data_IF_446109345533
#
_entry.id   IF_446109345533
#
_cell.length_a   1.000
_cell.length_b   1.000
_cell.length_c   1.000
_cell.angle_alpha   90.00
_cell.angle_beta   90.00
_cell.angle_gamma   90.00
#
_symmetry.space_group_name_H-M   'P 1'
#
loop_
_entity.id
_entity.type
_entity.pdbx_description
1 polymer ?
#
# COMPACT_ATOMS: atom_id res chain seq x y z
N UNK A 1 7.59 -8.34 22.59
CA UNK A 1 7.59 -7.12 21.86
C UNK A 1 6.57 -6.01 21.56
N UNK A 2 6.44 -5.22 21.91
CA UNK A 2 5.00 -4.56 21.88
C UNK A 2 5.53 -3.78 20.73
N UNK A 3 4.73 -4.35 19.88
CA UNK A 3 4.12 -3.22 18.79
C UNK A 3 3.73 -1.48 18.73
N UNK A 4 4.65 -1.25 18.15
CA UNK A 4 4.41 0.42 18.83
C UNK A 4 3.56 0.91 17.42
N UNK A 5 2.18 1.33 17.99
CA UNK A 5 1.66 2.15 17.20
C UNK A 5 1.28 3.73 17.40
N UNK A 6 0.31 4.52 16.57
CA UNK A 6 0.81 6.18 16.65
C UNK A 6 -0.65 6.52 16.03
N UNK A 7 -1.41 7.56 16.26
CA UNK A 7 -2.27 8.08 15.75
C UNK A 7 -1.17 9.62 15.24
N UNK A 8 -1.40 9.85 14.17
CA UNK A 8 -0.85 11.07 13.15
C UNK A 8 -2.12 11.76 12.92
N UNK A 9 -1.66 13.24 13.42
CA UNK A 9 -2.97 14.52 13.02
C UNK A 9 -2.58 15.48 12.01
N UNK A 10 -1.26 14.74 11.59
CA UNK A 10 -0.75 15.70 10.02
C UNK A 10 -1.33 14.84 9.32
N UNK A 11 -1.50 15.35 8.00
CA UNK A 11 -2.05 14.56 7.12
C UNK A 11 -0.66 13.92 6.29
N UNK A 12 -1.26 12.97 6.26
CA UNK A 12 -0.11 11.72 5.18
C UNK A 12 -0.37 12.06 3.75
N UNK A 13 0.63 12.21 2.65
CA UNK A 13 -0.01 12.18 1.07
C UNK A 13 1.15 11.17 0.79
N UNK A 14 0.62 10.73 -0.47
CA UNK A 14 1.33 9.81 -1.21
C UNK A 14 0.82 9.58 -3.07
N UNK A 15 1.56 9.75 -3.83
CA UNK A 15 1.34 9.89 -5.15
C UNK A 15 2.02 8.43 -5.67
N UNK A 16 0.68 7.67 -5.94
CA UNK A 16 1.36 6.38 -6.57
C UNK A 16 1.21 5.84 -8.04
N UNK A 17 1.68 5.01 -8.78
CA UNK A 17 1.39 4.80 -10.26
C UNK A 17 1.55 3.52 -10.27
N UNK A 18 0.06 3.06 -10.87
CA UNK A 18 -0.76 1.25 -10.56
C UNK A 18 -1.55 0.87 -11.56
N UNK A 19 -2.12 -0.12 -10.51
CA UNK A 19 -2.86 -0.33 -11.64
C UNK A 19 -4.29 -1.14 -10.37
N UNK A 20 -5.59 -0.71 -10.47
CA UNK A 20 -6.75 -0.98 -9.48
C UNK A 20 -7.78 -2.07 -10.30
N UNK A 21 -8.11 -3.22 -9.34
CA UNK A 21 -9.24 -4.25 -9.69
C UNK A 21 -9.50 -4.29 -8.40
N UNK A 22 -11.27 -4.90 -9.03
CA UNK A 22 -12.39 -5.41 -8.17
C UNK A 22 -12.04 -6.33 -7.35
N UNK A 23 -11.57 -6.28 -5.86
CA UNK A 23 -11.81 -7.92 -5.22
C UNK A 23 -13.02 -8.34 -5.42
N UNK A 24 -13.15 -9.71 -5.83
CA UNK A 24 -14.06 -10.46 -5.99
C UNK A 24 -14.79 -11.24 -4.83
N UNK A 25 -15.44 -11.53 -4.15
CA UNK A 25 -15.90 -12.40 -2.83
C UNK A 25 -15.49 -13.62 -3.28
N UNK A 26 -14.59 -14.79 -2.67
CA UNK A 26 -14.14 -15.61 -2.94
C UNK A 26 -12.20 -15.80 -3.40
N UNK A 27 -12.24 -14.53 -3.88
CA UNK A 27 -10.48 -14.15 -4.07
C UNK A 27 -9.56 -14.14 -3.12
N UNK A 28 -8.55 -14.28 -2.83
CA UNK A 28 -7.57 -14.31 -2.29
C UNK A 28 -6.77 -12.81 -2.47
N UNK A 29 -7.03 -11.93 -1.62
CA UNK A 29 -6.11 -10.71 -1.61
C UNK A 29 -4.77 -10.72 -2.15
N UNK A 30 -3.99 -11.79 -1.28
CA UNK A 30 -2.40 -11.88 -1.83
C UNK A 30 -2.28 -12.71 -3.56
N UNK A 31 -3.31 -13.09 -3.89
CA UNK A 31 -2.97 -13.70 -5.27
C UNK A 31 -3.47 -12.29 -6.27
N UNK A 32 -4.44 -11.70 -5.79
CA UNK A 32 -4.97 -10.34 -6.85
C UNK A 32 -3.66 -8.84 -6.88
N UNK A 33 -3.02 -9.06 -5.60
CA UNK A 33 -1.59 -7.92 -5.22
C UNK A 33 -0.69 -8.89 -5.97
N UNK A 34 -0.33 -10.11 -6.25
CA UNK A 34 0.86 -10.73 -6.72
C UNK A 34 0.17 -10.18 -8.50
N UNK A 35 -0.96 -10.64 -8.70
CA UNK A 35 -1.57 -9.83 -10.53
C UNK A 35 -0.93 -8.80 -10.76
N UNK A 36 -1.43 -7.75 -9.76
CA UNK A 36 -1.47 -6.29 -10.04
C UNK A 36 -0.25 -5.74 -9.95
N UNK A 37 0.85 -6.71 -8.73
CA UNK A 37 2.24 -6.07 -9.02
C UNK A 37 2.95 -6.89 -9.74
N UNK A 38 2.91 -7.72 -10.75
CA UNK A 38 3.56 -8.51 -11.50
C UNK A 38 3.24 -7.70 -12.71
N UNK A 39 2.13 -6.96 -13.21
CA UNK A 39 1.60 -6.49 -14.38
C UNK A 39 2.13 -4.79 -14.28
N UNK A 40 2.42 -3.78 -13.08
CA UNK A 40 3.34 -3.16 -12.75
C UNK A 40 4.59 -2.98 -12.95
N UNK A 41 4.93 -4.04 -12.50
CA UNK A 41 6.47 -4.63 -12.59
C UNK A 41 7.25 -4.57 -13.78
N UNK A 42 6.48 -5.11 -15.07
CA UNK A 42 6.13 -5.27 -15.75
C UNK A 42 6.06 -3.94 -16.86
N UNK A 43 5.60 -3.08 -16.62
CA UNK A 43 5.54 -2.00 -17.28
C UNK A 43 6.63 -1.13 -16.96
N UNK A 44 7.01 -1.17 -15.63
CA UNK A 44 8.09 -0.52 -15.37
C UNK A 44 9.70 -0.24 -15.27
N UNK A 45 9.45 -2.17 -15.74
CA UNK A 45 10.62 -2.72 -16.51
C UNK A 45 10.83 -2.62 -18.21
N UNK A 46 9.71 -2.48 -18.90
CA UNK A 46 9.63 -2.32 -19.71
C UNK A 46 10.18 -0.83 -20.25
N UNK A 47 9.60 0.31 -19.86
CA UNK A 47 9.90 1.99 -19.96
C UNK A 47 10.88 2.38 -18.91
N UNK A 48 11.27 1.05 -18.56
CA UNK A 48 12.55 1.64 -17.81
C UNK A 48 12.18 2.99 -16.78
N UNK A 49 11.11 3.02 -16.16
CA UNK A 49 10.62 4.09 -15.53
C UNK A 49 11.52 4.26 -13.88
N UNK A 50 11.92 5.31 -13.57
CA UNK A 50 12.46 5.41 -12.22
C UNK A 50 11.36 5.66 -11.24
N UNK A 51 11.89 4.82 -10.16
CA UNK A 51 10.77 4.62 -8.96
C UNK A 51 11.61 4.28 -8.03
N UNK A 52 10.84 4.18 -6.58
CA UNK A 52 11.79 4.08 -5.18
C UNK A 52 11.56 2.46 -5.03
N UNK A 53 11.35 1.69 -5.58
CA UNK A 53 11.39 -0.14 -4.81
C UNK A 53 10.40 -0.79 -4.44
N UNK A 54 9.70 0.28 -3.25
CA UNK A 54 8.22 0.03 -2.44
C UNK A 54 7.22 -0.12 -3.35
N UNK A 55 6.52 -1.52 -2.99
CA UNK A 55 5.40 -1.25 -3.36
C UNK A 55 4.42 -1.05 -2.24
N UNK A 56 3.08 -0.42 -2.81
CA UNK A 56 2.25 0.26 -2.30
C UNK A 56 0.91 -0.79 -2.55
N UNK A 57 0.16 -0.69 -2.01
CA UNK A 57 -1.16 -0.94 -2.17
C UNK A 57 -2.66 -1.04 -0.89
N UNK A 58 -3.37 0.00 -1.69
CA UNK A 58 -4.52 0.47 -1.28
C UNK A 58 -5.75 -0.16 -1.37
N UNK A 59 -6.10 -0.35 -0.05
CA UNK A 59 -7.15 -1.14 -0.07
C UNK A 59 -8.60 -0.10 0.01
N UNK A 60 -9.43 0.07 -0.65
CA UNK A 60 -10.45 1.18 -0.72
C UNK A 60 -11.92 0.74 0.05
N UNK A 61 -12.97 1.84 0.11
CA UNK A 61 -13.96 1.62 0.97
C UNK A 61 -15.21 0.46 -0.26
N UNK A 62 -15.04 0.83 -1.45
CA UNK A 62 -16.02 -0.03 -2.47
C UNK A 62 -15.13 -1.44 -2.54
N UNK A 63 -14.36 -2.11 -1.76
CA UNK A 63 -13.67 -3.00 -1.80
C UNK A 63 -12.82 -3.62 -3.13
N UNK A 64 -12.10 -1.58 -3.26
CA UNK A 64 -11.15 -2.20 -5.35
C UNK A 64 -10.03 -1.94 -4.44
N UNK A 65 -8.96 -2.73 -5.10
CA UNK A 65 -7.39 -2.66 -4.46
C UNK A 65 -6.67 -1.94 -5.32
N UNK A 66 -6.10 -1.30 -5.08
CA UNK A 66 -5.19 -0.48 -6.45
C UNK A 66 -3.53 -1.11 -5.33
N UNK A 67 -2.57 -1.42 -6.77
CA UNK A 67 -1.39 -1.73 -6.00
C UNK A 67 -0.43 -0.95 -7.22
N UNK A 68 0.58 -0.14 -6.69
CA UNK A 68 1.35 0.56 -7.38
C UNK A 68 2.54 0.83 -6.38
N UNK A 69 3.56 1.59 -7.00
CA UNK A 69 4.88 2.35 -6.77
C UNK A 69 5.25 3.59 -6.74
N UNK A 70 5.91 4.16 -6.02
CA UNK A 70 6.25 5.27 -6.43
C UNK A 70 7.30 5.96 -7.16
N UNK A 71 6.88 6.38 -8.44
CA UNK A 71 7.87 6.96 -9.17
C UNK A 71 8.95 7.94 -8.74
N UNK A 72 9.74 7.99 -9.43
CA UNK A 72 10.75 9.16 -8.82
C UNK A 72 10.64 10.39 -9.73
N UNK A 73 10.22 11.51 -9.64
CA UNK A 73 9.45 12.40 -10.13
C UNK A 73 10.28 13.00 -11.40
N UNK A 74 10.57 12.48 -12.71
CA UNK A 74 11.24 13.45 -13.53
C UNK A 74 10.29 14.66 -14.41
N UNK A 75 11.26 15.68 -13.57
CA UNK A 75 10.89 17.24 -14.09
C UNK A 75 9.82 17.29 -15.57
N UNK A 76 9.12 17.55 -15.80
CA UNK A 76 7.85 17.35 -16.68
C UNK A 76 8.72 17.36 -18.39
N UNK A 77 8.46 16.57 -19.07
CA UNK A 77 8.94 16.74 -20.36
C UNK A 77 9.07 15.03 -21.05
N UNK A 78 8.61 14.12 -20.47
CA UNK A 78 9.30 12.87 -20.92
C UNK A 78 7.95 12.42 -21.41
N UNK A 79 6.94 12.01 -22.74
CA UNK A 79 5.91 12.13 -23.22
C UNK A 79 6.07 10.44 -23.62
N UNK A 80 6.53 9.46 -23.17
CA UNK A 80 6.79 7.67 -23.06
C UNK A 80 5.89 7.51 -24.04
N UNK A 81 5.84 7.02 -25.02
CA UNK A 81 5.02 6.18 -25.83
C UNK A 81 5.33 4.89 -25.64
N UNK A 82 4.55 4.11 -25.13
CA UNK A 82 4.50 2.66 -24.69
C UNK A 82 3.14 2.15 -24.87
N UNK A 83 3.53 0.76 -25.32
CA UNK A 83 2.28 -0.22 -25.80
C UNK A 83 1.72 -0.86 -24.64
N UNK A 84 1.84 -0.62 -23.38
CA UNK A 84 1.48 -1.46 -22.31
C UNK A 84 0.31 -0.79 -21.37
N UNK A 85 -0.36 -1.63 -20.55
CA UNK A 85 -1.25 -0.92 -19.89
C UNK A 85 -0.65 0.66 -19.08
N UNK A 86 -1.36 1.99 -19.17
CA UNK A 86 -1.04 2.71 -18.52
C UNK A 86 -1.36 3.05 -17.10
N UNK A 87 0.09 3.18 -16.72
CA UNK A 87 -0.02 2.96 -14.88
C UNK A 87 -1.02 4.17 -14.20
N UNK A 88 -1.80 4.43 -13.93
CA UNK A 88 -2.72 5.49 -13.73
C UNK A 88 -1.76 6.19 -12.53
N UNK A 89 -2.47 7.15 -12.18
CA UNK A 89 -1.65 8.28 -11.33
C UNK A 89 -2.51 8.18 -10.31
N UNK A 90 -2.01 7.79 -8.94
CA UNK A 90 -3.19 7.86 -8.07
C UNK A 90 -2.49 8.60 -6.63
N UNK A 91 -3.00 9.92 -6.03
CA UNK A 91 -2.69 10.62 -5.18
C UNK A 91 -3.64 9.92 -3.92
N UNK A 92 -3.32 9.44 -2.73
CA UNK A 92 -4.20 9.62 -1.56
C UNK A 92 -3.49 10.10 -0.50
N UNK A 93 -4.42 10.82 0.10
CA UNK A 93 -4.17 11.43 1.42
C UNK A 93 -5.12 11.44 2.46
N UNK A 94 -4.25 10.88 3.44
CA UNK A 94 -5.14 10.84 4.85
C UNK A 94 -5.01 11.88 6.10
N UNK A 95 -5.82 12.58 6.21
CA UNK A 95 -6.27 14.04 6.70
C UNK A 95 -5.75 13.63 8.36
N UNK A 96 -6.11 12.26 8.97
CA UNK A 96 -5.89 11.69 10.26
C UNK A 96 -5.81 10.12 10.16
N UNK A 97 -4.53 9.80 10.40
CA UNK A 97 -4.32 8.19 10.08
C UNK A 97 -3.67 7.17 11.73
N UNK A 98 -3.58 6.24 11.58
CA UNK A 98 -3.43 5.23 12.46
C UNK A 98 -2.80 4.89 11.86
N UNK A 99 -0.88 4.39 12.29
CA UNK A 99 0.00 3.91 11.64
C UNK A 99 0.58 2.57 12.44
N UNK A 100 1.12 1.58 11.74
CA UNK A 100 1.86 0.56 12.61
C UNK A 100 2.83 0.33 11.80
N UNK A 101 3.85 -0.15 11.98
CA UNK A 101 4.85 -1.19 11.33
C UNK A 101 4.92 -2.88 11.95
N UNK A 102 4.33 -3.73 11.03
CA UNK A 102 4.37 -4.99 11.11
C UNK A 102 5.54 -5.63 10.70
N UNK A 103 6.66 -6.34 11.55
CA UNK A 103 7.63 -7.30 11.19
C UNK A 103 7.49 -8.61 11.41
N UNK A 104 7.83 -9.33 10.24
CA UNK A 104 7.36 -10.91 9.92
C UNK A 104 6.37 -11.14 8.85
N UNK A 105 6.62 -12.27 8.89
CA UNK A 105 5.82 -13.38 7.70
C UNK A 105 4.26 -12.66 7.32
N UNK A 106 4.06 -12.14 6.26
CA UNK A 106 3.09 -11.23 5.52
C UNK A 106 1.44 -12.23 6.44
N UNK A 107 1.59 -13.64 6.56
CA UNK A 107 0.59 -14.43 7.06
C UNK A 107 -0.40 -13.97 8.41
N UNK A 108 1.33 -13.28 9.13
CA UNK A 108 0.78 -12.74 10.65
C UNK A 108 0.23 -11.27 10.70
N UNK A 109 -0.06 -10.29 9.54
CA UNK A 109 -0.36 -9.05 9.19
C UNK A 109 -1.80 -9.14 10.27
N UNK A 110 -2.98 -10.08 9.66
CA UNK A 110 -3.88 -10.05 10.51
C UNK A 110 -4.18 -9.88 11.48
N UNK A 111 -3.33 -10.60 12.41
CA UNK A 111 -2.97 -9.69 14.21
C UNK A 111 -2.68 -8.20 14.14
N UNK A 112 -1.32 -8.28 13.59
CA UNK A 112 -1.47 -6.70 13.47
C UNK A 112 -2.41 -5.57 13.02
N UNK A 113 -3.20 -6.18 12.39
CA UNK A 113 -4.50 -5.58 11.85
C UNK A 113 -5.17 -5.41 12.95
N UNK A 114 -5.73 -6.49 14.03
CA UNK A 114 -6.32 -6.45 14.71
C UNK A 114 -5.81 -6.16 16.17
N UNK A 115 -4.84 -6.23 16.42
CA UNK A 115 -3.95 -4.90 17.02
C UNK A 115 -3.93 -3.75 17.28
N UNK A 116 -3.90 -2.84 16.52
CA UNK A 116 -3.84 -1.77 15.52
C UNK A 116 -5.35 -1.22 15.64
N UNK A 117 -6.55 -1.79 14.87
CA UNK A 117 -8.13 -1.53 15.51
C UNK A 117 -8.41 -1.70 16.84
N UNK A 118 -7.98 -2.70 17.58
CA UNK A 118 -8.08 -2.34 18.68
C UNK A 118 -7.72 -1.42 19.58
N UNK A 119 -6.56 -1.11 19.55
CA UNK A 119 -5.75 0.30 20.09
C UNK A 119 -6.58 1.46 19.70
N UNK A 120 -6.97 2.18 18.14
CA UNK A 120 -8.03 2.80 18.47
C UNK A 120 -8.84 3.20 18.67
N UNK A 121 -9.99 2.06 18.62
CA UNK A 121 -11.30 1.78 19.18
C UNK A 121 -10.63 2.29 20.83
N UNK A 122 -9.66 1.17 21.36
CA UNK A 122 -9.81 1.91 23.05
C UNK A 122 -9.47 3.59 22.89
N UNK A 123 -8.96 4.28 22.42
CA UNK A 123 -8.82 5.50 22.25
C UNK A 123 -10.24 6.68 21.92
N UNK A 124 -11.18 5.65 21.64
CA UNK A 124 -12.52 6.24 21.55
C UNK A 124 -12.63 6.73 19.79
N UNK A 125 -11.61 6.56 18.69
CA UNK A 125 -11.73 6.41 17.04
C UNK A 125 -11.86 5.36 16.54
N UNK A 126 -12.10 5.36 15.22
CA UNK A 126 -12.20 4.23 14.42
C UNK A 126 -11.47 4.31 13.08
N UNK A 127 -10.84 3.19 12.52
CA UNK A 127 -10.07 2.53 11.51
C UNK A 127 -10.99 2.58 10.14
N UNK A 128 -10.57 3.51 9.65
CA UNK A 128 -11.78 3.59 8.01
C UNK A 128 -11.09 2.94 6.97
N UNK A 129 -11.11 2.68 5.82
CA UNK A 129 -10.50 2.67 4.68
C UNK A 129 -10.44 4.34 4.15
N UNK A 130 -10.13 4.32 3.33
CA UNK A 130 -8.32 3.51 2.70
C UNK A 130 -7.52 2.75 3.79
N UNK A 131 -7.09 2.07 3.31
CA UNK A 131 -5.88 1.32 4.32
C UNK A 131 -5.01 1.26 3.12
N UNK A 132 -3.52 1.84 3.58
CA UNK A 132 -2.50 1.53 2.64
C UNK A 132 -1.47 0.63 3.39
N UNK A 133 -1.04 -0.04 2.36
CA UNK A 133 0.17 -1.11 2.87
C UNK A 133 1.32 -0.38 2.05
N UNK A 134 2.24 -0.61 3.07
CA UNK A 134 3.63 -0.24 2.30
C UNK A 134 4.74 -1.19 2.80
N UNK A 135 5.33 -1.90 1.77
CA UNK A 135 5.81 -2.95 1.85
C UNK A 135 7.46 -2.30 1.43
N UNK A 136 8.03 -3.44 3.02
CA UNK A 136 10.03 -2.76 2.20
C UNK A 136 10.23 -3.20 1.64
N UNK A 137 11.83 -3.32 1.92
CA UNK A 137 12.36 -4.40 0.46
C UNK A 137 12.03 -5.80 0.97
N UNK A 138 12.25 -6.81 -0.02
CA UNK A 138 11.89 -8.23 -0.27
C UNK A 138 13.49 -8.48 1.15
N UNK A 139 13.47 -9.65 1.69
CA UNK A 139 14.02 -10.01 2.75
C UNK A 139 14.07 -11.43 2.53
N UNK A 140 15.26 -12.43 2.39
CA UNK A 140 15.19 -13.80 1.90
C UNK A 140 14.50 -14.59 3.71
N UNK A 141 14.97 -13.57 4.85
CA UNK A 141 14.66 -14.42 6.26
C UNK A 141 13.15 -13.06 6.33
N UNK A 142 12.02 -13.75 6.34
CA UNK A 142 10.84 -13.60 6.45
C UNK A 142 10.59 -12.64 7.92
N UNK A 143 11.19 -13.24 8.85
CA UNK A 143 11.12 -12.11 10.29
C UNK A 143 11.50 -10.74 10.24
N UNK A 144 12.28 -10.58 9.23
CA UNK A 144 12.91 -9.43 8.87
C UNK A 144 12.14 -8.51 8.09
N UNK A 145 11.42 -8.76 7.30
CA UNK A 145 10.42 -8.42 6.29
C UNK A 145 9.09 -7.18 7.41
N UNK A 146 9.43 -6.09 6.86
CA UNK A 146 8.44 -4.65 6.89
C UNK A 146 7.33 -4.31 6.36
N UNK A 147 6.64 -4.23 6.76
CA UNK A 147 5.02 -3.23 6.12
C UNK A 147 4.52 -2.62 6.95
N UNK A 148 4.60 -1.07 6.66
CA UNK A 148 3.80 -0.03 7.00
C UNK A 148 2.63 -0.46 6.96
N UNK A 149 1.72 -0.02 8.09
CA UNK A 149 0.37 0.12 7.69
C UNK A 149 -0.18 1.04 8.38
N UNK A 150 -0.96 2.01 7.45
CA UNK A 150 -1.67 3.25 7.45
C UNK A 150 -3.60 2.92 7.00
N UNK A 151 -4.10 3.16 8.49
CA UNK A 151 -5.51 3.29 8.60
C UNK A 151 -6.12 4.68 8.18
N UNK A 152 -6.81 4.85 7.59
CA UNK A 152 -7.86 6.52 7.73
C UNK A 152 -8.54 6.40 8.91
N UNK A 153 -7.92 7.42 9.81
CA UNK A 153 -9.71 7.54 11.20
C UNK A 153 -10.54 8.64 10.94
N UNK A 154 -11.34 7.79 11.76
CA UNK A 154 -12.81 9.09 11.66
C UNK A 154 -13.06 9.62 13.48
#
# INVERSE_FOLDING_TARGET
MSQEWRMGAEPFSVTLHGLAKQHRPGEEYGALIMELLGQVWSEIRGRALPNLGRNHVIYEEDGSVFAGVELVTQIAGAESAGSGPDLMAKSLTLPAYAYCVHRGPYGELGRTYDALVAAVRASGRECRRPLLEIYGHWQEDESLLETEIYYSLR
#
